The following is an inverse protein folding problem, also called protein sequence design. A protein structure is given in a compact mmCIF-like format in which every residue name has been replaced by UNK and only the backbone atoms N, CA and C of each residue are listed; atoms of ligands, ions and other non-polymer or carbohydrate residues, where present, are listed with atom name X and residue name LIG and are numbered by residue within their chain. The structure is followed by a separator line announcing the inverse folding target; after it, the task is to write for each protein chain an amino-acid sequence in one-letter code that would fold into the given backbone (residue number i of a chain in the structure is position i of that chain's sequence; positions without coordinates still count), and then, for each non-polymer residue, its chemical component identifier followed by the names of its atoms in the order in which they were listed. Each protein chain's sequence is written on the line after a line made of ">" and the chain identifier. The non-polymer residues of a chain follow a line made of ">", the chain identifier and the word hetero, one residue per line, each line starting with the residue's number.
data_IF_315945251848
#
_entry.id   IF_315945251848
#
_cell.length_a   1.000
_cell.length_b   1.000
_cell.length_c   1.000
_cell.angle_alpha   90.00
_cell.angle_beta   90.00
_cell.angle_gamma   90.00
#
_symmetry.space_group_name_H-M   'P 1'
#
loop_
_entity.id
_entity.type
_entity.pdbx_description
1 polymer ?
#
# COMPACT_ATOMS: atom_id res chain seq x y z
N UNK A 1 23.95 -1.84 -52.50
CA UNK A 1 24.40 -2.43 -51.11
C UNK A 1 25.72 -1.44 -50.51
N UNK A 2 25.01 -0.84 -49.27
CA UNK A 2 25.42 -0.26 -48.14
C UNK A 2 25.48 -1.12 -47.25
N UNK A 3 26.03 -0.68 -45.92
CA UNK A 3 25.98 -1.45 -44.70
C UNK A 3 25.32 -0.70 -43.40
N UNK A 4 24.97 -1.74 -43.05
CA UNK A 4 24.13 -1.94 -42.02
C UNK A 4 25.15 -0.82 -40.77
N UNK A 5 24.15 0.05 -40.30
CA UNK A 5 24.91 0.23 -39.15
C UNK A 5 24.34 -0.10 -37.76
N UNK A 6 24.91 -0.82 -36.75
CA UNK A 6 24.71 -1.38 -35.59
C UNK A 6 23.94 -0.11 -34.16
N UNK A 7 23.43 -0.52 -33.87
CA UNK A 7 23.03 0.82 -32.46
C UNK A 7 23.82 0.98 -31.42
N UNK A 8 24.99 1.60 -31.07
CA UNK A 8 25.37 2.39 -30.03
C UNK A 8 24.60 2.03 -28.99
N UNK A 9 24.89 1.65 -28.04
CA UNK A 9 24.89 1.40 -26.75
C UNK A 9 25.07 3.06 -26.11
N UNK A 10 23.89 3.45 -25.24
CA UNK A 10 23.60 4.81 -24.75
C UNK A 10 23.56 4.28 -22.86
N UNK A 11 25.14 4.62 -22.53
CA UNK A 11 25.29 4.76 -21.16
C UNK A 11 24.90 5.88 -20.52
N UNK A 12 23.74 5.88 -19.95
CA UNK A 12 23.36 7.13 -18.95
C UNK A 12 24.63 6.95 -18.03
N UNK A 13 24.77 8.34 -17.81
CA UNK A 13 25.10 8.16 -16.49
C UNK A 13 24.97 9.11 -16.00
N UNK A 14 24.04 8.67 -14.63
CA UNK A 14 23.16 9.24 -14.41
C UNK A 14 24.15 10.29 -13.25
N UNK A 15 24.78 11.45 -12.90
CA UNK A 15 25.37 12.24 -11.98
C UNK A 15 24.56 12.74 -10.84
N UNK A 16 24.41 11.86 -9.77
CA UNK A 16 23.69 12.76 -8.90
C UNK A 16 23.71 14.00 -8.83
N UNK A 17 23.21 15.17 -9.05
CA UNK A 17 24.09 16.56 -8.18
C UNK A 17 23.47 16.39 -6.59
N UNK A 18 24.02 16.32 -5.58
CA UNK A 18 24.31 16.31 -4.71
C UNK A 18 23.94 17.66 -3.68
N UNK A 19 22.69 18.44 -3.30
CA UNK A 19 22.32 19.39 -2.55
C UNK A 19 22.97 19.20 -1.07
N UNK A 20 24.22 19.73 -1.16
CA UNK A 20 25.08 20.45 0.18
C UNK A 20 23.67 21.64 0.95
N UNK A 21 23.16 20.67 1.90
CA UNK A 21 22.33 21.59 2.99
C UNK A 21 23.56 21.94 4.25
N UNK A 22 24.16 22.78 4.11
CA UNK A 22 25.14 23.72 4.86
C UNK A 22 24.67 23.90 6.13
N UNK A 23 24.75 23.14 7.17
CA UNK A 23 24.11 23.77 8.27
C UNK A 23 24.85 24.38 9.63
N UNK A 24 24.71 25.36 9.93
CA UNK A 24 24.95 26.59 10.85
C UNK A 24 25.93 26.28 11.40
N UNK A 25 27.58 26.35 12.04
CA UNK A 25 28.25 26.26 12.53
C UNK A 25 27.55 27.19 13.85
N UNK A 26 27.14 26.37 14.98
CA UNK A 26 27.39 27.53 16.00
C UNK A 26 28.60 26.50 16.96
N UNK A 27 29.26 27.43 17.20
CA UNK A 27 30.61 27.76 18.34
C UNK A 27 29.93 27.73 19.90
N UNK A 28 30.14 26.84 20.38
CA UNK A 28 30.00 27.26 22.04
C UNK A 28 30.60 26.24 22.57
N UNK A 29 31.77 26.24 23.48
CA UNK A 29 32.75 25.76 24.00
C UNK A 29 32.21 25.75 25.72
N UNK A 30 31.66 24.26 25.70
CA UNK A 30 31.85 23.74 27.45
C UNK A 30 31.58 21.90 26.69
N UNK A 31 33.29 21.64 26.31
CA UNK A 31 33.53 19.98 26.57
C UNK A 31 34.06 19.71 27.94
N UNK A 32 33.24 19.28 28.53
CA UNK A 32 33.17 18.70 29.25
C UNK A 32 33.38 17.22 29.10
N UNK A 33 34.48 16.66 29.22
CA UNK A 33 35.58 15.95 29.08
C UNK A 33 34.24 14.35 29.64
N UNK A 34 33.35 14.06 29.18
CA UNK A 34 32.81 12.97 29.94
C UNK A 34 33.66 11.58 28.93
N UNK A 35 34.62 11.26 30.24
CA UNK A 35 35.61 10.30 30.06
C UNK A 35 34.67 9.05 29.76
N UNK A 36 34.90 7.93 28.11
CA UNK A 36 34.15 7.33 27.71
C UNK A 36 34.35 6.16 28.15
N UNK A 37 33.37 6.07 29.40
CA UNK A 37 33.22 4.71 29.60
C UNK A 37 32.71 3.88 28.41
N UNK A 38 33.97 3.04 27.73
CA UNK A 38 33.16 2.48 27.01
C UNK A 38 32.46 1.32 27.76
N UNK A 39 31.04 1.08 27.26
CA UNK A 39 30.37 0.08 27.28
C UNK A 39 30.35 -0.56 27.03
N UNK A 40 30.53 -2.00 27.20
CA UNK A 40 31.04 -2.90 26.23
C UNK A 40 30.18 -3.68 25.41
N UNK A 41 30.87 -3.77 24.00
CA UNK A 41 30.10 -2.93 22.89
C UNK A 41 29.15 -4.56 22.29
N UNK A 42 29.57 -5.28 23.42
CA UNK A 42 28.74 -6.85 23.68
C UNK A 42 27.37 -6.11 24.37
N UNK A 43 27.14 -5.25 24.82
CA UNK A 43 25.66 -5.60 25.33
C UNK A 43 25.19 -4.28 24.27
N UNK A 44 25.89 -3.08 23.82
CA UNK A 44 25.15 -2.66 22.64
C UNK A 44 25.00 -3.70 21.51
N UNK A 45 25.71 -4.67 21.14
CA UNK A 45 25.23 -5.29 19.73
C UNK A 45 23.85 -6.02 20.38
N UNK A 46 23.81 -6.61 21.43
CA UNK A 46 22.81 -7.76 22.31
C UNK A 46 21.62 -6.61 22.03
N UNK A 47 21.79 -5.38 22.34
CA UNK A 47 20.74 -4.33 22.78
C UNK A 47 19.70 -4.16 21.26
N UNK A 48 20.50 -3.88 20.28
CA UNK A 48 20.08 -3.68 18.98
C UNK A 48 19.65 -4.72 18.19
N UNK A 49 20.38 -6.04 18.47
CA UNK A 49 19.52 -7.31 18.13
C UNK A 49 18.41 -7.84 18.34
N UNK A 50 18.28 -7.35 19.84
CA UNK A 50 16.89 -7.64 20.81
C UNK A 50 15.96 -6.32 19.72
N UNK A 51 16.39 -5.23 19.29
CA UNK A 51 15.51 -4.38 19.29
C UNK A 51 14.61 -4.89 18.00
N UNK A 52 15.93 -5.06 16.59
CA UNK A 52 15.60 -5.49 15.92
C UNK A 52 14.80 -6.90 15.59
N UNK A 53 14.44 -7.78 16.27
CA UNK A 53 14.07 -8.82 16.63
C UNK A 53 12.50 -9.12 17.13
N UNK A 54 12.50 -7.84 18.03
CA UNK A 54 11.05 -7.23 18.57
C UNK A 54 10.03 -6.70 17.29
N UNK A 55 10.68 -5.60 16.29
CA UNK A 55 10.61 -4.83 15.44
C UNK A 55 10.10 -6.11 14.43
N UNK A 56 11.10 -7.08 14.03
CA UNK A 56 10.89 -8.18 13.44
C UNK A 56 9.32 -8.95 12.93
N UNK A 57 9.46 -9.66 14.57
CA UNK A 57 8.29 -10.10 15.38
C UNK A 57 7.13 -9.45 15.18
N UNK A 58 6.96 -7.67 15.72
CA UNK A 58 5.87 -7.50 14.97
C UNK A 58 5.48 -7.06 13.59
N UNK A 59 6.79 -6.73 12.80
CA UNK A 59 6.22 -6.83 11.41
C UNK A 59 5.16 -8.10 10.87
N UNK A 60 5.98 -9.54 11.18
CA UNK A 60 5.60 -10.99 10.85
C UNK A 60 3.72 -10.81 11.69
N UNK A 61 3.85 -10.46 12.74
CA UNK A 61 2.25 -10.52 13.31
C UNK A 61 1.04 -9.78 12.34
N UNK A 62 1.84 -8.72 12.25
CA UNK A 62 1.11 -7.02 11.66
C UNK A 62 -0.17 -7.07 10.72
N UNK A 63 0.07 -8.61 9.51
CA UNK A 63 -0.65 -9.68 8.61
C UNK A 63 -1.87 -10.16 9.50
N UNK A 64 -1.95 -11.02 10.65
CA UNK A 64 -2.49 -11.32 11.31
C UNK A 64 -3.56 -10.51 12.10
N UNK A 65 -3.07 -9.57 12.64
CA UNK A 65 -4.26 -8.74 13.44
C UNK A 65 -4.72 -8.40 13.03
N UNK A 66 -4.09 -7.40 11.67
CA UNK A 66 -5.02 -6.68 10.32
C UNK A 66 -6.03 -7.75 10.00
N UNK A 67 -5.77 -9.05 9.59
CA UNK A 67 -6.63 -10.02 9.65
C UNK A 67 -7.99 -10.45 10.52
N UNK A 68 -7.80 -10.51 11.71
CA UNK A 68 -8.92 -10.23 12.52
C UNK A 68 -9.63 -8.94 13.07
N UNK A 69 -8.76 -7.90 12.61
CA UNK A 69 -9.57 -6.53 12.37
C UNK A 69 -10.49 -6.68 11.84
N UNK A 70 -10.33 -6.76 10.16
CA UNK A 70 -11.41 -7.16 9.56
C UNK A 70 -12.57 -8.08 9.72
N UNK A 71 -12.52 -8.95 10.17
CA UNK A 71 -12.98 -10.57 10.68
C UNK A 71 -13.86 -9.75 11.92
N UNK A 72 -13.65 -8.96 12.90
CA UNK A 72 -14.21 -8.11 13.98
C UNK A 72 -14.94 -7.33 13.19
N UNK A 73 -14.72 -6.66 12.79
CA UNK A 73 -15.79 -5.42 11.47
C UNK A 73 -16.57 -6.05 10.93
N UNK A 74 -16.43 -7.27 10.15
CA UNK A 74 -17.72 -7.85 9.80
C UNK A 74 -18.57 -8.37 10.20
N UNK A 75 -18.15 -9.10 11.52
CA UNK A 75 -19.26 -10.09 12.32
C UNK A 75 -19.53 -8.79 13.01
N UNK A 76 -18.83 -7.80 13.77
CA UNK A 76 -19.78 -6.63 13.81
C UNK A 76 -21.08 -5.75 13.19
N UNK A 77 -20.68 -5.66 11.94
CA UNK A 77 -21.40 -5.62 10.53
C UNK A 77 -22.68 -6.15 10.26
N UNK A 78 -22.06 -7.39 10.68
CA UNK A 78 -23.50 -8.52 10.39
C UNK A 78 -24.27 -8.69 11.43
N UNK A 79 -23.58 -8.56 13.24
CA UNK A 79 -24.44 -8.90 13.97
C UNK A 79 -25.41 -7.58 13.77
N UNK A 80 -25.28 -6.34 14.02
CA UNK A 80 -26.12 -5.22 13.44
C UNK A 80 -26.98 -5.40 12.48
N UNK A 81 -26.83 -5.53 11.76
CA UNK A 81 -27.75 -6.18 10.73
C UNK A 81 -29.04 -7.05 11.15
N UNK A 82 -28.29 -8.07 11.90
CA UNK A 82 -29.21 -9.23 12.21
C UNK A 82 -30.21 -8.70 13.34
N UNK A 83 -29.65 -7.50 14.10
CA UNK A 83 -30.30 -6.46 14.78
C UNK A 83 -31.29 -5.61 14.57
N UNK A 84 -31.35 -4.87 13.81
CA UNK A 84 -32.00 -4.20 12.95
C UNK A 84 -33.34 -4.94 11.61
N UNK A 85 -32.72 -6.27 11.63
CA UNK A 85 -33.66 -7.39 10.73
C UNK A 85 -34.50 -7.67 11.78
N UNK A 86 -34.02 -8.26 13.23
CA UNK A 86 -35.21 -8.55 14.24
C UNK A 86 -35.98 -7.30 14.65
N UNK A 87 -35.61 -6.00 14.79
CA UNK A 87 -36.22 -4.86 15.78
C UNK A 87 -37.48 -4.66 14.17
N UNK A 88 -37.34 -4.48 13.04
CA UNK A 88 -37.95 -5.08 11.88
C UNK A 88 -39.08 -5.85 11.60
N UNK A 89 -38.91 -6.92 11.86
CA UNK A 89 -39.70 -8.31 12.21
C UNK A 89 -40.46 -8.32 13.36
N UNK A 90 -40.35 -7.92 14.77
CA UNK A 90 -40.83 -7.43 15.64
C UNK A 90 -42.17 -6.86 15.49
N UNK A 91 -43.69 -7.62 15.42
CA UNK A 91 -44.89 -7.49 15.07
C UNK A 91 -45.29 -6.45 16.33
N UNK A 92 -45.59 -5.62 15.78
CA UNK A 92 -46.52 -4.62 17.11
C UNK A 92 -47.39 -5.33 17.66
N UNK A 93 -47.43 -6.04 18.31
CA UNK A 93 -48.22 -6.95 19.54
C UNK A 93 -49.22 -5.20 20.05
N UNK A 94 -50.77 -5.32 19.33
CA UNK A 94 -51.28 -4.88 19.97
C UNK A 94 -52.06 -5.58 20.88
N UNK A 95 -51.78 -4.80 21.68
CA UNK A 95 -51.92 -4.97 23.38
C UNK A 95 -53.22 -5.05 23.18
N UNK A 96 -54.49 -5.94 23.25
CA UNK A 96 -56.00 -6.06 23.66
C UNK A 96 -55.94 -6.91 24.86
N UNK A 97 -56.51 -6.01 25.73
CA UNK A 97 -56.69 -6.49 27.21
C UNK A 97 -58.14 -7.55 26.27
N UNK A 98 -58.14 -8.66 26.93
CA UNK A 98 -59.37 -9.34 26.75
C UNK A 98 -59.63 -10.18 28.28
N UNK A 99 -60.34 -9.60 28.47
CA UNK A 99 -61.37 -10.25 29.75
C UNK A 99 -61.76 -12.07 29.70
N UNK A 100 -61.51 -12.68 30.76
CA UNK A 100 -61.69 -14.25 30.96
C UNK A 100 -63.48 -14.33 30.80
N UNK A 101 -63.77 -15.42 30.26
CA UNK A 101 -64.47 -16.31 31.58
C UNK A 101 -63.84 -17.97 30.94
N UNK A 102 -64.23 -18.82 32.47
CA UNK A 102 -64.44 -19.75 33.03
C UNK A 102 -64.40 -21.06 31.95
N UNK A 103 -63.48 -21.78 32.56
CA UNK A 103 -63.95 -23.35 33.03
C UNK A 103 -64.94 -24.16 31.08
N UNK A 104 -64.52 -25.28 31.11
CA UNK A 104 -65.26 -26.54 30.97
C UNK A 104 -64.08 -27.84 30.69
N UNK A 105 -64.18 -28.49 31.78
CA UNK A 105 -63.71 -30.18 31.69
C UNK A 105 -64.31 -30.42 30.78
N UNK A 106 -63.14 -31.48 30.07
CA UNK A 106 -63.33 -32.96 30.21
C UNK A 106 -62.58 -33.84 29.45
N UNK A 107 -61.46 -34.84 29.88
CA UNK A 107 -61.14 -35.95 29.16
C UNK A 107 -60.03 -36.13 27.88
N UNK A 108 -59.45 -36.39 28.19
CA UNK A 108 -57.91 -37.40 27.64
C UNK A 108 -58.12 -38.38 26.52
N UNK A 109 -57.23 -39.25 25.83
CA UNK A 109 -56.45 -39.09 24.65
C UNK A 109 -57.22 -40.10 23.79
N UNK A 110 -56.44 -39.97 22.67
CA UNK A 110 -56.37 -41.60 21.72
C UNK A 110 -55.06 -41.39 20.85
N UNK A 111 -54.20 -42.08 20.47
CA UNK A 111 -53.37 -42.11 19.41
C UNK A 111 -52.50 -41.41 18.60
N UNK A 112 -51.15 -41.36 19.18
CA UNK A 112 -50.34 -42.37 18.03
C UNK A 112 -50.03 -40.90 16.92
N UNK A 113 -48.28 -40.42 16.77
CA UNK A 113 -47.66 -41.11 15.91
C UNK A 113 -46.36 -40.33 15.87
N UNK A 114 -45.07 -41.38 16.61
CA UNK A 114 -43.67 -40.23 16.27
C UNK A 114 -43.27 -40.62 14.42
N UNK A 115 -43.06 -39.09 14.67
CA UNK A 115 -42.24 -38.56 13.39
C UNK A 115 -40.94 -37.72 13.74
N UNK A 116 -39.70 -38.89 13.75
CA UNK A 116 -38.61 -38.62 14.32
C UNK A 116 -38.00 -36.99 13.36
N UNK A 117 -37.86 -35.88 13.69
CA UNK A 117 -37.40 -35.05 13.34
C UNK A 117 -36.35 -34.36 14.34
N UNK A 118 -35.10 -34.34 14.01
CA UNK A 118 -34.03 -33.38 14.54
C UNK A 118 -34.34 -32.06 14.42
N UNK A 119 -33.85 -32.05 15.64
CA UNK A 119 -34.00 -30.00 15.55
C UNK A 119 -32.36 -29.74 16.01
N UNK A 120 -32.28 -29.28 14.51
CA UNK A 120 -30.86 -28.50 14.15
C UNK A 120 -30.98 -27.73 15.44
N UNK A 121 -30.04 -27.73 16.32
CA UNK A 121 -29.82 -26.82 17.77
C UNK A 121 -29.20 -25.47 17.19
N UNK A 122 -30.36 -24.54 17.45
CA UNK A 122 -30.58 -22.95 17.58
C UNK A 122 -29.76 -22.17 18.27
N UNK A 123 -28.80 -22.36 19.15
CA UNK A 123 -28.36 -21.51 20.26
C UNK A 123 -26.76 -22.02 20.28
N UNK A 124 -26.01 -21.63 19.07
CA UNK A 124 -24.67 -21.43 19.32
C UNK A 124 -24.74 -19.42 19.67
N UNK A 125 -24.54 -19.04 21.08
CA UNK A 125 -24.45 -18.00 21.59
C UNK A 125 -23.37 -17.01 20.84
N UNK A 126 -24.14 -16.62 19.38
CA UNK A 126 -23.29 -15.17 18.94
C UNK A 126 -22.69 -14.63 19.99
N UNK A 127 -21.93 -13.92 19.48
CA UNK A 127 -20.97 -13.06 20.73
C UNK A 127 -21.92 -12.04 20.70
N UNK A 128 -21.96 -11.17 21.67
CA UNK A 128 -23.02 -9.92 21.87
C UNK A 128 -22.53 -8.96 20.87
N UNK A 129 -23.17 -7.73 20.60
CA UNK A 129 -22.76 -6.60 19.62
C UNK A 129 -21.82 -5.71 20.55
N UNK A 130 -22.20 -5.92 22.17
CA UNK A 130 -21.43 -5.28 22.83
C UNK A 130 -19.87 -5.62 23.07
N UNK A 131 -19.86 -7.22 23.31
CA UNK A 131 -18.59 -7.83 22.91
C UNK A 131 -17.67 -8.15 22.34
N UNK A 132 -18.51 -7.87 21.06
CA UNK A 132 -17.36 -7.31 19.24
C UNK A 132 -16.94 -5.79 19.37
N UNK A 133 -17.86 -5.38 19.80
CA UNK A 133 -17.36 -3.40 19.94
C UNK A 133 -16.05 -4.12 21.12
N UNK A 134 -15.97 -4.21 22.30
CA UNK A 134 -14.72 -4.30 23.02
C UNK A 134 -13.75 -5.26 22.45
N UNK A 135 -13.73 -6.21 21.59
CA UNK A 135 -13.08 -7.04 21.30
C UNK A 135 -12.50 -5.89 19.65
N UNK A 136 -13.43 -5.50 19.37
CA UNK A 136 -12.74 -4.92 18.24
C UNK A 136 -12.18 -3.73 18.77
N UNK A 137 -12.08 -3.29 19.89
CA UNK A 137 -11.35 -1.73 20.71
C UNK A 137 -9.92 -2.51 20.97
N UNK A 138 -9.86 -3.60 21.35
CA UNK A 138 -8.72 -3.99 21.87
C UNK A 138 -7.74 -4.20 20.89
N UNK A 139 -8.34 -4.69 19.53
CA UNK A 139 -7.95 -4.67 18.67
C UNK A 139 -7.38 -3.94 18.29
N UNK A 140 -8.44 -2.91 17.57
CA UNK A 140 -7.13 -1.42 16.90
C UNK A 140 -6.35 -1.20 18.19
N UNK A 141 -6.27 -1.21 19.15
CA UNK A 141 -4.98 -0.37 20.61
C UNK A 141 -3.85 -1.78 19.85
N UNK A 142 -4.32 -2.74 19.81
CA UNK A 142 -2.93 -4.18 19.29
C UNK A 142 -2.65 -3.82 17.87
N UNK A 143 -3.59 -3.55 16.85
CA UNK A 143 -3.27 -3.09 15.42
C UNK A 143 -2.04 -1.72 16.03
N UNK A 144 -2.49 -0.81 16.19
CA UNK A 144 -2.15 0.17 16.53
C UNK A 144 -0.46 0.12 16.85
N UNK A 145 -0.46 -0.82 18.51
CA UNK A 145 1.27 -1.17 19.10
C UNK A 145 1.85 -1.79 18.20
N UNK A 146 1.45 -2.68 17.08
CA UNK A 146 2.37 -3.59 16.62
C UNK A 146 2.52 -2.75 15.21
N UNK A 147 2.17 -2.14 14.79
CA UNK A 147 2.39 -1.47 13.58
C UNK A 147 3.61 -0.45 14.16
N UNK A 148 3.06 0.23 14.95
CA UNK A 148 4.02 1.08 15.71
C UNK A 148 5.84 0.67 16.07
N UNK A 149 5.64 -0.59 16.15
CA UNK A 149 6.76 -1.64 16.29
C UNK A 149 7.31 -1.78 15.31
N UNK A 150 6.40 -2.71 14.21
CA UNK A 150 6.72 -2.82 13.06
C UNK A 150 7.73 -1.93 12.02
N UNK A 151 6.96 -0.54 11.96
CA UNK A 151 7.21 0.45 11.24
C UNK A 151 9.12 0.70 11.89
N UNK A 152 9.42 0.39 13.05
CA UNK A 152 10.41 0.69 13.60
C UNK A 152 11.42 -0.27 12.85
N UNK A 153 11.26 -1.34 12.32
CA UNK A 153 12.27 -2.34 11.93
C UNK A 153 13.45 -1.77 11.05
N UNK A 154 13.20 -1.09 10.13
CA UNK A 154 14.01 -0.55 9.23
C UNK A 154 15.29 0.30 9.91
N UNK A 155 14.81 1.20 10.63
CA UNK A 155 15.82 1.89 11.32
C UNK A 155 16.32 0.83 12.51
N UNK A 156 15.93 -0.11 13.02
CA UNK A 156 16.25 -1.27 13.87
C UNK A 156 17.62 -2.21 13.14
N UNK A 157 17.21 -2.17 11.52
CA UNK A 157 17.88 -3.02 11.40
C UNK A 157 19.45 -2.50 10.73
N UNK A 158 19.17 -0.94 10.26
CA UNK A 158 19.80 -0.40 9.96
C UNK A 158 20.94 0.41 11.25
N UNK A 159 20.95 0.30 12.26
CA UNK A 159 21.50 0.63 13.70
C UNK A 159 22.38 -0.53 13.95
N UNK A 160 21.86 -1.82 13.16
CA UNK A 160 22.53 -3.27 13.85
C UNK A 160 23.31 -3.76 12.82
N UNK A 161 23.07 -3.46 11.13
CA UNK A 161 24.05 -3.18 10.36
C UNK A 161 25.39 -2.43 10.51
N UNK A 162 24.79 -1.12 10.87
CA UNK A 162 25.81 -0.20 11.45
C UNK A 162 26.93 -0.52 12.13
N UNK A 163 26.15 -1.04 13.74
CA UNK A 163 27.32 -1.69 14.52
C UNK A 163 28.11 -2.72 14.39
N UNK A 164 27.62 -3.39 13.54
CA UNK A 164 28.38 -4.80 12.74
C UNK A 164 29.33 -4.41 11.59
N UNK A 165 29.00 -3.71 10.94
CA UNK A 165 29.53 -3.26 9.53
C UNK A 165 30.86 -2.00 10.36
N UNK A 166 30.60 -1.53 11.45
CA UNK A 166 31.56 -0.53 11.95
C UNK A 166 32.49 -1.35 13.78
N UNK A 167 31.79 -2.66 13.99
CA UNK A 167 32.29 -3.23 14.98
C UNK A 167 33.37 -4.20 14.66
N UNK A 168 34.10 -4.62 15.69
CA UNK A 168 35.57 -5.60 16.09
C UNK A 168 35.16 -6.38 14.49
N UNK A 169 36.31 -6.71 13.82
CA UNK A 169 36.39 -7.72 12.69
C UNK A 169 35.37 -8.81 13.46
N UNK A 170 34.91 -9.42 13.19
CA UNK A 170 34.07 -10.71 13.74
C UNK A 170 34.95 -11.55 12.81
N UNK A 171 35.58 -12.75 13.49
CA UNK A 171 36.34 -13.72 13.24
C UNK A 171 36.56 -14.16 11.82
N UNK A 172 35.69 -14.08 11.01
CA UNK A 172 35.83 -14.51 9.66
C UNK A 172 37.31 -13.67 8.59
N UNK A 173 36.97 -12.08 9.07
CA UNK A 173 37.72 -11.12 8.45
C UNK A 173 38.80 -11.16 8.74
N UNK A 174 39.32 -11.54 10.16
CA UNK A 174 41.01 -12.14 10.43
C UNK A 174 41.26 -13.31 10.40
N UNK A 175 40.73 -14.26 9.03
CA UNK A 175 40.81 -15.59 9.05
C UNK A 175 41.72 -15.49 7.41
N UNK A 176 41.72 -14.11 6.80
CA UNK A 176 42.12 -13.86 5.59
C UNK A 176 43.89 -14.14 5.53
N UNK A 177 45.04 -13.98 6.42
CA UNK A 177 46.11 -13.51 6.46
C UNK A 177 46.60 -15.30 6.67
N UNK A 178 46.20 -16.14 6.47
CA UNK A 178 46.86 -17.37 6.41
C UNK A 178 46.47 -18.51 5.33
N UNK A 179 47.33 -18.69 4.53
CA UNK A 179 47.26 -19.21 2.89
C UNK A 179 46.43 -20.43 2.58
N UNK A 180 45.56 -20.70 3.64
CA UNK A 180 44.95 -21.97 3.29
C UNK A 180 43.88 -21.95 2.23
N UNK A 181 43.83 -22.56 1.22
CA UNK A 181 43.13 -22.44 0.05
C UNK A 181 40.98 -23.11 0.71
N UNK A 182 41.50 -23.61 2.11
CA UNK A 182 40.30 -24.12 2.29
C UNK A 182 38.92 -22.83 2.49
N UNK A 183 38.43 -22.77 1.89
CA UNK A 183 37.58 -21.17 2.36
C UNK A 183 36.18 -21.79 2.59
N UNK A 184 36.53 -21.18 4.02
CA UNK A 184 35.93 -21.16 5.05
C UNK A 184 34.23 -20.74 4.12
N UNK A 185 33.26 -21.66 4.48
CA UNK A 185 32.04 -21.71 3.72
C UNK A 185 31.09 -20.59 4.46
N UNK A 186 31.48 -20.04 5.74
CA UNK A 186 30.76 -19.37 6.33
C UNK A 186 31.26 -17.46 5.73
N UNK A 187 32.41 -17.22 5.20
CA UNK A 187 32.59 -15.83 4.44
C UNK A 187 31.82 -15.63 3.20
N UNK A 188 31.77 -16.44 2.15
CA UNK A 188 31.33 -16.38 1.16
C UNK A 188 29.63 -16.75 1.60
N UNK A 189 29.10 -17.66 2.47
CA UNK A 189 27.54 -17.27 2.53
C UNK A 189 27.42 -16.39 2.90
N UNK A 190 28.01 -15.23 4.01
CA UNK A 190 28.14 -14.14 4.73
C UNK A 190 28.07 -13.38 3.30
N UNK A 191 29.18 -12.89 2.54
CA UNK A 191 29.51 -12.38 1.26
C UNK A 191 27.90 -12.39 0.42
N UNK A 192 27.36 -13.42 -0.12
CA UNK A 192 26.26 -13.86 -0.43
C UNK A 192 25.10 -13.36 0.08
N UNK A 193 24.46 -13.71 0.96
CA UNK A 193 23.71 -12.91 1.66
C UNK A 193 23.65 -11.36 1.92
N UNK A 194 24.85 -10.63 1.72
CA UNK A 194 24.94 -9.38 1.91
C UNK A 194 24.49 -8.54 0.56
N UNK A 195 25.01 -9.41 -0.28
CA UNK A 195 24.62 -9.13 -1.71
C UNK A 195 23.64 -9.10 -2.39
N UNK A 196 22.60 -10.49 -1.56
CA UNK A 196 21.39 -10.56 -1.98
C UNK A 196 20.36 -9.48 -1.06
N UNK A 197 20.72 -9.17 0.43
CA UNK A 197 19.94 -8.06 0.73
C UNK A 197 20.56 -6.68 -0.09
N UNK A 198 21.25 -6.22 -0.52
CA UNK A 198 21.09 -5.11 -1.41
C UNK A 198 20.42 -5.16 -2.38
N UNK A 199 20.60 -6.37 -3.09
CA UNK A 199 19.17 -6.63 -4.31
C UNK A 199 17.93 -6.36 -3.75
N UNK A 200 17.83 -7.37 -2.68
CA UNK A 200 16.42 -6.59 -2.49
C UNK A 200 15.98 -5.30 -1.65
N UNK A 201 16.65 -4.88 -1.06
CA UNK A 201 16.83 -3.32 -0.63
C UNK A 201 16.08 -2.38 -2.11
N UNK A 202 17.20 -2.43 -3.24
CA UNK A 202 17.28 -1.82 -4.48
C UNK A 202 16.11 -1.86 -5.17
N UNK A 203 15.35 -3.88 -5.17
CA UNK A 203 14.19 -4.13 -5.87
C UNK A 203 12.93 -3.67 -5.20
N UNK A 204 13.05 -3.52 -3.35
CA UNK A 204 11.66 -2.54 -2.71
C UNK A 204 11.65 -1.26 -2.91
N UNK A 205 12.63 -0.50 -2.75
CA UNK A 205 12.96 1.19 -3.35
C UNK A 205 11.98 1.36 -4.54
N UNK A 206 12.74 0.26 -5.82
CA UNK A 206 12.25 0.45 -6.63
C UNK A 206 10.74 0.24 -7.16
N UNK A 207 10.32 -0.82 -6.42
CA UNK A 207 8.93 -0.74 -6.67
C UNK A 207 7.98 0.14 -5.56
N UNK A 208 8.65 0.91 -4.65
CA UNK A 208 8.24 1.73 -3.77
C UNK A 208 8.01 3.02 -4.40
N UNK A 209 9.00 3.70 -5.17
CA UNK A 209 8.93 4.21 -6.34
C UNK A 209 7.65 4.47 -7.06
N UNK A 210 7.43 3.49 -7.73
CA UNK A 210 6.82 2.84 -9.00
C UNK A 210 5.68 2.90 -8.36
N UNK A 211 4.79 2.24 -7.30
CA UNK A 211 3.74 2.42 -6.51
C UNK A 211 3.17 3.58 -6.44
N UNK A 212 4.24 4.74 -6.08
CA UNK A 212 4.30 5.66 -5.22
C UNK A 212 3.48 6.53 -6.54
N UNK A 213 4.31 6.63 -7.53
CA UNK A 213 3.69 7.62 -8.75
C UNK A 213 2.34 6.74 -9.11
N UNK A 214 1.96 5.56 -9.56
CA UNK A 214 1.11 5.29 -9.96
C UNK A 214 -0.49 5.38 -8.83
N UNK A 215 0.01 5.30 -7.55
CA UNK A 215 -1.03 5.96 -6.66
C UNK A 215 -1.50 7.49 -7.12
N UNK A 216 -0.66 8.13 -7.03
CA UNK A 216 -1.12 9.66 -7.96
C UNK A 216 -1.43 9.74 -9.08
N UNK A 217 -0.86 8.73 -10.11
CA UNK A 217 -1.81 8.87 -11.31
C UNK A 217 -2.92 8.65 -11.21
N UNK A 218 -3.21 7.72 -10.56
CA UNK A 218 -4.82 7.59 -10.09
C UNK A 218 -5.39 8.39 -9.49
N UNK A 219 -4.96 8.77 -8.67
CA UNK A 219 -5.98 10.23 -7.90
C UNK A 219 -5.70 11.15 -9.00
N UNK A 220 -5.42 11.49 -9.77
CA UNK A 220 -4.90 12.54 -10.65
C UNK A 220 -6.27 11.84 -11.90
N UNK A 221 -6.14 10.19 -12.40
CA UNK A 221 -6.93 10.25 -13.68
C UNK A 221 -8.69 9.68 -13.17
N UNK A 222 -8.57 9.55 -11.43
CA UNK A 222 -9.82 9.90 -11.45
C UNK A 222 -10.77 11.11 -11.00
N UNK A 223 -9.86 12.09 -10.95
CA UNK A 223 -9.85 13.46 -10.76
C UNK A 223 -10.76 14.04 -12.21
N UNK A 224 -9.64 13.70 -12.96
CA UNK A 224 -10.34 13.90 -14.43
C UNK A 224 -11.04 13.19 -14.91
N UNK A 225 -11.88 12.13 -14.70
CA UNK A 225 -12.84 11.50 -14.90
C UNK A 225 -13.83 11.60 -14.30
N UNK A 226 -14.00 12.53 -12.98
CA UNK A 226 -14.83 13.12 -11.57
C UNK A 226 -15.32 14.73 -12.70
N UNK A 227 -14.07 15.14 -12.95
CA UNK A 227 -14.57 16.64 -13.60
C UNK A 227 -14.93 16.27 -15.16
N UNK A 228 -14.37 15.75 -15.68
CA UNK A 228 -15.13 15.34 -17.21
C UNK A 228 -16.88 15.39 -17.40
N UNK A 229 -16.87 14.49 -16.21
CA UNK A 229 -18.30 13.32 -15.84
C UNK A 229 -19.24 14.79 -15.47
N UNK A 230 -18.78 16.22 -14.84
CA UNK A 230 -19.57 17.05 -14.58
C UNK A 230 -19.82 17.94 -15.62
N UNK A 231 -18.57 17.69 -16.68
CA UNK A 231 -18.59 18.70 -17.83
C UNK A 231 -19.84 18.17 -18.95
N UNK A 232 -19.94 16.91 -18.92
CA UNK A 232 -20.70 15.84 -19.73
C UNK A 232 -22.39 16.26 -18.95
N UNK A 233 -22.21 16.35 -17.71
CA UNK A 233 -23.71 16.01 -16.97
C UNK A 233 -24.13 17.47 -17.72
N UNK A 234 -23.64 18.84 -17.14
CA UNK A 234 -24.01 20.51 -18.13
C UNK A 234 -24.45 20.58 -19.05
N UNK A 235 -23.66 19.56 -19.65
CA UNK A 235 -23.55 19.74 -21.44
C UNK A 235 -25.04 19.09 -22.15
N UNK A 236 -25.54 17.65 -21.02
CA UNK A 236 -26.68 16.98 -21.16
C UNK A 236 -27.56 17.98 -21.09
N UNK A 237 -27.69 18.58 -20.15
CA UNK A 237 -28.76 19.76 -19.99
C UNK A 237 -28.97 20.85 -20.86
N UNK A 238 -28.01 21.23 -21.86
CA UNK A 238 -27.97 21.84 -23.02
C UNK A 238 -28.42 21.43 -24.23
N UNK A 239 -27.73 20.34 -24.38
CA UNK A 239 -27.50 19.46 -25.68
C UNK A 239 -28.93 18.08 -25.80
N UNK A 240 -29.55 18.17 -24.83
CA UNK A 240 -30.21 16.39 -24.77
C UNK A 240 -31.16 16.74 -25.82
N UNK A 241 -31.50 15.23 -26.70
CA UNK A 241 -32.71 15.57 -27.63
C UNK A 241 -33.91 15.31 -26.95
N UNK A 242 -33.48 14.89 -25.78
CA UNK A 242 -35.56 14.97 -25.05
C UNK A 242 -35.67 15.97 -24.57
N UNK A 243 -35.13 17.02 -24.39
CA UNK A 243 -35.44 18.70 -24.20
C UNK A 243 -36.74 18.92 -25.22
N UNK A 244 -38.22 19.19 -24.82
CA UNK A 244 -39.04 20.02 -25.57
C UNK A 244 -38.79 20.97 -26.27
N UNK A 245 -38.89 20.74 -27.45
CA UNK A 245 -38.84 22.00 -27.88
C UNK A 245 -39.26 23.31 -27.35
N UNK A 246 -40.38 22.98 -26.72
CA UNK A 246 -40.36 24.54 -25.75
C UNK A 246 -39.77 24.83 -24.61
N UNK A 247 -38.77 23.84 -24.01
CA UNK A 247 -37.69 24.22 -22.80
C UNK A 247 -36.48 24.90 -23.59
N UNK A 248 -36.34 24.28 -24.70
CA UNK A 248 -35.17 24.83 -26.19
C UNK A 248 -35.40 26.81 -26.47
N UNK A 249 -36.74 26.75 -26.71
CA UNK A 249 -37.15 28.42 -27.33
C UNK A 249 -37.37 29.03 -26.04
N UNK A 250 -37.65 28.59 -24.70
CA UNK A 250 -38.06 29.48 -23.60
C UNK A 250 -36.56 29.54 -22.77
N UNK A 251 -36.05 28.77 -22.87
CA UNK A 251 -33.98 28.94 -22.27
C UNK A 251 -33.73 30.43 -21.95
N UNK A 252 -33.52 31.23 -21.11
CA UNK A 252 -32.99 32.16 -21.13
C UNK A 252 -31.46 31.95 -21.67
N UNK A 253 -31.04 32.71 -22.90
CA UNK A 253 -30.09 32.32 -23.59
C UNK A 253 -28.90 33.01 -22.59
N UNK A 254 -28.94 33.63 -21.84
CA UNK A 254 -27.86 34.10 -20.63
C UNK A 254 -27.26 32.71 -19.92
N UNK A 255 -28.68 32.60 -19.44
CA UNK A 255 -28.51 30.38 -19.11
C UNK A 255 -28.05 29.96 -19.38
N UNK A 256 -27.83 29.66 -20.83
CA UNK A 256 -27.81 29.00 -21.96
C UNK A 256 -25.79 29.09 -21.40
N UNK A 257 -25.33 30.51 -21.78
CA UNK A 257 -23.84 30.73 -22.43
C UNK A 257 -23.30 30.26 -20.98
N UNK A 258 -24.08 30.60 -19.78
CA UNK A 258 -23.25 30.24 -18.43
C UNK A 258 -23.41 28.85 -18.34
N UNK A 259 -23.77 27.98 -18.88
CA UNK A 259 -23.87 26.52 -18.69
C UNK A 259 -22.67 26.15 -19.43
N UNK A 260 -22.60 26.12 -20.60
CA UNK A 260 -21.81 26.03 -21.78
C UNK A 260 -20.02 26.63 -20.80
N UNK A 261 -20.23 27.66 -20.52
CA UNK A 261 -19.40 28.04 -20.00
C UNK A 261 -18.86 27.86 -18.96
N UNK A 262 -19.53 26.80 -18.14
CA UNK A 262 -19.13 26.00 -16.86
C UNK A 262 -18.52 24.47 -17.23
N UNK A 263 -19.64 23.97 -18.07
CA UNK A 263 -19.28 23.12 -18.74
C UNK A 263 -17.47 22.99 -19.41
N UNK A 264 -17.12 24.22 -19.99
CA UNK A 264 -15.72 24.41 -20.42
C UNK A 264 -14.68 24.19 -19.20
N UNK A 265 -15.10 25.12 -18.14
CA UNK A 265 -14.07 25.16 -17.02
C UNK A 265 -14.02 24.04 -15.86
N UNK A 266 -15.04 23.08 -16.00
CA UNK A 266 -15.05 21.51 -15.85
C UNK A 266 -13.98 20.91 -16.84
N UNK A 267 -14.23 20.66 -17.87
CA UNK A 267 -13.11 20.53 -19.26
C UNK A 267 -11.66 20.51 -18.82
N UNK A 268 -11.76 21.85 -18.86
CA UNK A 268 -10.16 22.42 -18.62
C UNK A 268 -9.71 22.07 -17.33
N UNK A 269 -10.21 21.70 -16.27
CA UNK A 269 -9.76 20.89 -14.71
C UNK A 269 -9.78 19.68 -15.07
N UNK A 270 -10.67 18.82 -15.93
CA UNK A 270 -10.15 17.61 -16.14
C UNK A 270 -9.27 17.11 -17.41
N UNK A 271 -8.63 18.12 -17.92
CA UNK A 271 -7.67 18.19 -18.69
C UNK A 271 -6.18 18.14 -18.36
N UNK A 272 -6.29 19.28 -17.00
CA UNK A 272 -4.99 19.30 -16.17
C UNK A 272 -4.49 18.28 -15.03
N UNK A 273 -5.78 17.25 -14.72
CA UNK A 273 -5.92 16.02 -13.80
C UNK A 273 -5.05 15.14 -14.68
N UNK A 274 -5.95 15.25 -16.20
CA UNK A 274 -5.38 13.70 -17.18
C UNK A 274 -3.73 14.38 -17.74
N UNK A 275 -3.61 15.50 -17.22
CA UNK A 275 -1.94 15.86 -17.74
C UNK A 275 -1.02 15.53 -16.60
N UNK A 276 -1.62 15.52 -15.62
CA UNK A 276 -0.75 15.51 -14.21
C UNK A 276 -0.69 14.03 -14.00
N UNK A 277 -2.12 12.83 -14.38
CA UNK A 277 -2.07 11.60 -14.61
C UNK A 277 -0.28 10.72 -15.47
N UNK A 278 -0.96 11.67 -16.65
CA UNK A 278 -0.02 11.15 -18.23
C UNK A 278 1.46 11.61 -17.43
N UNK A 279 1.75 12.36 -16.48
CA UNK A 279 3.16 13.07 -15.96
C UNK A 279 3.67 11.96 -15.30
N UNK A 280 2.73 11.68 -14.10
CA UNK A 280 2.95 10.91 -13.09
C UNK A 280 3.64 9.17 -14.00
N UNK A 281 2.95 9.13 -14.90
CA UNK A 281 3.76 7.61 -15.60
C UNK A 281 4.52 8.18 -16.26
N UNK A 282 4.92 9.04 -16.71
CA UNK A 282 6.10 9.13 -17.83
C UNK A 282 7.15 8.31 -17.78
N UNK A 283 7.54 7.88 -16.32
CA UNK A 283 8.58 7.06 -15.95
C UNK A 283 8.59 5.33 -16.31
N UNK A 284 7.21 5.27 -15.95
CA UNK A 284 6.76 3.98 -15.82
C UNK A 284 5.46 3.57 -17.34
N UNK A 285 5.91 4.27 -18.94
CA UNK A 285 5.40 3.79 -19.73
C UNK A 285 5.55 2.57 -20.41
N UNK A 286 6.28 2.02 -20.08
CA UNK A 286 7.15 0.25 -20.69
C UNK A 286 5.70 -0.47 -19.20
N UNK A 287 4.88 0.08 -18.38
CA UNK A 287 4.05 -1.04 -17.59
C UNK A 287 2.54 -0.95 -18.27
N UNK A 288 3.06 0.03 -19.15
CA UNK A 288 1.12 -0.21 -20.38
C UNK A 288 1.55 -1.01 -21.29
N UNK A 289 1.30 -2.43 -21.70
CA UNK A 289 0.71 -3.03 -22.64
C UNK A 289 0.52 -2.78 -24.13
N UNK A 290 0.68 -2.80 -25.55
CA UNK A 290 0.41 -2.04 -26.38
C UNK A 290 -0.77 -1.77 -27.16
N UNK A 291 -2.10 -2.40 -26.68
CA UNK A 291 -3.25 -1.98 -26.63
C UNK A 291 -3.65 -0.20 -25.61
N UNK A 292 -3.25 -0.55 -24.79
CA UNK A 292 -3.56 0.11 -23.80
C UNK A 292 -2.26 1.55 -23.88
N UNK A 293 -1.28 1.68 -24.19
CA UNK A 293 -0.63 2.37 -24.62
C UNK A 293 -0.76 3.35 -25.69
N UNK A 294 -1.39 2.29 -27.06
CA UNK A 294 -2.10 3.23 -28.18
C UNK A 294 -2.90 4.07 -27.46
N UNK A 295 -4.00 3.35 -26.79
CA UNK A 295 -5.44 3.68 -26.46
C UNK A 295 -4.84 5.34 -25.32
N UNK A 296 -3.75 4.99 -24.62
CA UNK A 296 -3.43 6.52 -23.68
C UNK A 296 -3.05 7.48 -24.81
N UNK A 297 -2.45 7.05 -26.05
CA UNK A 297 -1.93 8.21 -27.07
C UNK A 297 -2.81 9.01 -27.63
N UNK A 298 -4.09 8.09 -27.79
CA UNK A 298 -4.95 8.51 -29.00
C UNK A 298 -5.95 9.68 -27.46
N UNK A 299 -5.89 9.32 -26.12
CA UNK A 299 -6.19 9.97 -26.03
C UNK A 299 -5.67 11.47 -24.82
N UNK A 300 -4.26 11.27 -25.19
CA UNK A 300 -3.66 12.66 -25.02
C UNK A 300 -3.49 13.15 -26.44
N UNK A 301 -4.20 12.99 -27.51
CA UNK A 301 -3.70 13.57 -29.03
C UNK A 301 -5.24 14.46 -28.76
N UNK A 302 -6.17 13.64 -28.71
CA UNK A 302 -7.72 13.64 -28.51
C UNK A 302 -8.15 14.97 -27.19
N UNK A 303 -7.48 15.01 -26.34
CA UNK A 303 -7.89 15.53 -25.30
C UNK A 303 -9.39 15.85 -24.54
N UNK A 304 -9.25 16.10 -23.29
CA UNK A 304 -10.32 16.37 -22.69
C UNK A 304 -11.05 17.94 -22.76
N UNK A 305 -10.87 18.33 -24.03
CA UNK A 305 -11.20 19.68 -24.10
C UNK A 305 -12.54 20.05 -25.66
N UNK A 306 -13.42 18.84 -25.13
CA UNK A 306 -14.26 18.81 -26.03
C UNK A 306 -15.59 19.70 -25.52
N UNK A 307 -15.80 20.01 -24.49
CA UNK A 307 -16.38 21.07 -23.94
C UNK A 307 -16.18 22.84 -24.29
N UNK A 308 -15.04 23.14 -24.17
CA UNK A 308 -14.33 24.14 -24.34
C UNK A 308 -14.50 24.06 -26.11
N UNK A 309 -14.78 23.58 -27.01
CA UNK A 309 -14.54 23.72 -28.27
C UNK A 309 -16.19 24.21 -28.59
N UNK A 310 -17.33 22.81 -27.68
CA UNK A 310 -18.49 22.90 -27.82
C UNK A 310 -19.02 25.31 -27.61
N UNK A 311 -18.57 25.41 -26.48
CA UNK A 311 -18.68 26.27 -25.86
C UNK A 311 -18.24 27.64 -26.94
N UNK A 312 -16.84 27.20 -27.88
CA UNK A 312 -16.31 28.49 -28.60
C UNK A 312 -16.80 28.55 -30.34
N UNK A 313 -17.45 27.31 -30.01
CA UNK A 313 -18.46 26.96 -31.37
C UNK A 313 -19.98 27.43 -31.02
N UNK A 314 -20.47 27.90 -30.04
CA UNK A 314 -22.38 28.72 -29.52
C UNK A 314 -21.46 29.61 -29.49
N UNK A 315 -20.64 30.47 -29.33
CA UNK A 315 -20.58 31.63 -28.22
C UNK A 315 -18.88 32.25 -28.55
N UNK A 316 -18.56 31.75 -29.57
CA UNK A 316 -17.14 32.40 -30.25
C UNK A 316 -16.48 33.47 -31.37
N UNK A 317 -18.29 33.89 -31.60
CA UNK A 317 -18.26 34.86 -32.40
C UNK A 317 -17.51 34.54 -34.10
N UNK A 318 -17.81 33.48 -33.98
CA UNK A 318 -17.51 33.49 -35.67
C UNK A 318 -18.91 32.79 -36.29
N UNK A 319 -19.33 33.87 -36.96
CA UNK A 319 -21.30 33.28 -37.66
C UNK A 319 -20.64 32.17 -38.73
N UNK A 320 -21.98 31.17 -38.03
CA UNK A 320 -22.09 29.96 -39.09
C UNK A 320 -23.56 29.60 -38.67
N UNK A 321 -24.49 30.52 -39.40
CA UNK A 321 -26.30 30.01 -39.24
C UNK A 321 -26.49 28.33 -39.85
N UNK A 322 -25.51 27.84 -40.50
CA UNK A 322 -26.17 26.35 -41.74
C UNK A 322 -24.82 25.71 -41.11
N UNK A 323 -25.14 24.40 -40.45
CA UNK A 323 -24.30 23.41 -39.59
C UNK A 323 -23.69 23.16 -38.58
N UNK A 324 -24.11 24.05 -37.77
CA UNK A 324 -23.80 24.38 -35.97
C UNK A 324 -24.41 22.92 -35.47
N UNK A 325 -25.83 22.83 -35.44
CA UNK A 325 -26.58 21.32 -35.06
C UNK A 325 -26.23 20.13 -35.44
N UNK A 326 -25.38 19.98 -36.67
CA UNK A 326 -24.21 19.03 -37.07
C UNK A 326 -23.11 18.67 -36.25
N UNK A 327 -23.15 19.52 -36.52
CA UNK A 327 -21.19 19.59 -35.57
C UNK A 327 -21.10 19.76 -34.19
N UNK A 328 -22.19 20.60 -33.24
CA UNK A 328 -22.31 20.01 -31.98
C UNK A 328 -22.92 18.30 -32.09
N UNK A 329 -23.74 17.59 -32.65
CA UNK A 329 -23.70 16.36 -32.34
C UNK A 329 -23.04 15.59 -32.71
N UNK A 330 -21.75 15.90 -34.03
CA UNK A 330 -20.66 15.12 -34.05
C UNK A 330 -19.73 15.21 -32.55
N UNK A 331 -19.57 16.35 -31.91
CA UNK A 331 -18.89 17.09 -31.39
C UNK A 331 -19.47 16.28 -29.47
N UNK A 332 -21.05 15.79 -29.28
CA UNK A 332 -21.47 15.13 -28.77
C UNK A 332 -20.78 13.92 -28.63
N UNK A 333 -21.15 13.22 -29.62
CA UNK A 333 -20.66 11.98 -30.16
C UNK A 333 -18.92 11.67 -29.34
N UNK A 334 -18.21 12.71 -30.00
CA UNK A 334 -16.82 12.77 -29.63
C UNK A 334 -16.82 12.90 -28.10
N UNK A 335 -17.37 13.39 -26.97
CA UNK A 335 -17.21 13.18 -26.26
C UNK A 335 -17.87 12.25 -25.18
N UNK A 336 -18.69 11.51 -25.91
CA UNK A 336 -18.72 10.25 -25.05
C UNK A 336 -17.75 9.51 -25.46
N UNK A 337 -17.21 9.25 -26.86
CA UNK A 337 -16.10 8.40 -26.93
C UNK A 337 -14.59 8.87 -25.87
N UNK A 338 -14.49 10.00 -26.05
CA UNK A 338 -13.57 10.45 -24.73
C UNK A 338 -13.81 9.99 -23.77
N UNK A 339 -14.98 9.98 -23.25
CA UNK A 339 -15.48 9.80 -21.58
C UNK A 339 -14.96 8.35 -21.70
N UNK A 340 -15.25 7.29 -22.59
CA UNK A 340 -15.12 5.73 -22.68
C UNK A 340 -13.98 5.01 -22.72
N UNK A 341 -12.94 6.22 -23.39
CA UNK A 341 -11.75 5.61 -23.55
C UNK A 341 -10.92 6.38 -21.84
N UNK A 342 -11.40 7.51 -21.15
CA UNK A 342 -10.98 7.62 -20.12
C UNK A 342 -11.58 7.10 -19.05
N UNK A 343 -12.66 6.58 -19.12
CA UNK A 343 -13.31 5.54 -18.13
C UNK A 343 -12.32 4.42 -18.15
N UNK A 344 -12.18 3.90 -19.48
CA UNK A 344 -11.15 2.22 -19.76
C UNK A 344 -9.64 2.99 -19.09
N UNK A 345 -9.28 3.98 -19.67
CA UNK A 345 -7.59 4.36 -19.01
C UNK A 345 -7.74 4.50 -18.14
N UNK A 346 -8.64 5.08 -16.79
CA UNK A 346 -8.60 5.14 -15.46
C UNK A 346 -8.85 3.74 -14.75
N UNK A 347 -9.46 2.92 -15.36
CA UNK A 347 -9.93 1.11 -14.82
C UNK A 347 -8.44 0.83 -15.09
N UNK A 348 -7.56 0.62 -16.15
CA UNK A 348 -6.26 0.35 -15.98
C UNK A 348 -5.44 0.85 -15.19
N UNK A 349 -5.46 2.17 -14.95
CA UNK A 349 -4.53 2.63 -13.80
C UNK A 349 -4.46 2.44 -12.42
N UNK A 350 -5.90 1.93 -12.40
CA UNK A 350 -6.40 1.24 -10.66
C UNK A 350 -5.99 0.37 -10.88
N UNK A 351 -6.44 -0.95 -11.72
CA UNK A 351 -5.95 -1.82 -11.28
C UNK A 351 -4.39 -2.52 -11.65
N UNK A 352 -3.80 -1.67 -12.46
CA UNK A 352 -2.16 -1.67 -12.48
C UNK A 352 -1.68 -1.29 -11.24
N UNK A 353 -1.85 0.14 -10.28
CA UNK A 353 -1.74 0.48 -9.16
C UNK A 353 -2.07 -0.69 -7.73
N UNK A 354 -2.87 -1.38 -8.07
CA UNK A 354 -3.48 -2.25 -6.82
C UNK A 354 -2.61 -3.97 -7.34
N UNK A 355 -2.11 -3.87 -8.77
CA UNK A 355 -0.59 -4.89 -9.23
C UNK A 355 0.38 -4.44 -8.16
N UNK A 356 1.05 -2.76 -8.42
CA UNK A 356 2.51 -2.62 -7.81
C UNK A 356 2.17 -2.65 -6.51
N UNK A 357 1.37 -2.07 -5.79
CA UNK A 357 0.96 -2.51 -4.34
C UNK A 357 1.09 -3.88 -4.04
N UNK A 358 0.72 -4.77 -4.86
CA UNK A 358 0.90 -6.51 -4.56
C UNK A 358 2.52 -6.51 -4.47
N UNK A 359 3.01 -6.12 -5.59
CA UNK A 359 4.35 -6.28 -6.00
C UNK A 359 5.73 -5.06 -5.04
N UNK A 360 5.01 -4.38 -4.31
CA UNK A 360 5.91 -3.72 -3.36
C UNK A 360 5.65 -4.41 -1.75
N UNK A 361 4.57 -4.96 -1.73
CA UNK A 361 4.12 -5.82 -0.21
C UNK A 361 5.09 -7.18 -0.52
N UNK A 362 5.17 -7.91 -1.90
CA UNK A 362 6.09 -9.34 -1.92
C UNK A 362 7.36 -8.65 -1.96
N UNK A 363 7.67 -7.75 -2.46
CA UNK A 363 9.10 -7.34 -2.32
C UNK A 363 9.58 -7.02 -1.21
N UNK A 364 9.03 -6.27 -0.01
CA UNK A 364 9.36 -5.87 0.93
C UNK A 364 9.42 -7.12 1.65
N UNK A 365 8.40 -8.38 1.80
CA UNK A 365 8.30 -9.65 2.44
C UNK A 365 9.54 -10.01 2.45
N UNK A 366 10.23 -10.45 0.67
CA UNK A 366 11.46 -10.76 0.26
C UNK A 366 12.80 -9.92 0.75
N UNK A 367 12.59 -8.94 0.75
CA UNK A 367 13.69 -7.89 1.20
C UNK A 367 14.14 -8.33 3.32
N UNK A 368 12.87 -8.57 3.49
CA UNK A 368 13.18 -8.75 5.27
C UNK A 368 13.27 -10.02 5.22
N UNK A 369 12.82 -11.22 4.39
CA UNK A 369 13.21 -12.89 4.22
C UNK A 369 14.91 -12.32 4.38
N UNK A 370 15.14 -11.81 3.24
CA UNK A 370 16.99 -11.58 3.32
C UNK A 370 17.57 -11.25 4.11
N UNK A 371 17.13 -9.81 5.01
CA UNK A 371 17.54 -9.48 6.09
C UNK A 371 17.85 -10.35 7.04
N UNK A 372 16.67 -10.92 7.67
CA UNK A 372 16.72 -12.81 8.80
C UNK A 372 17.76 -13.20 8.46
N UNK A 373 17.74 -13.47 7.20
CA UNK A 373 18.66 -14.62 6.81
C UNK A 373 20.21 -13.96 6.91
N UNK A 374 20.72 -12.79 6.74
CA UNK A 374 22.08 -12.06 6.95
C UNK A 374 22.01 -12.00 8.54
N UNK A 375 21.08 -11.57 9.47
CA UNK A 375 20.99 -11.49 10.81
C UNK A 375 21.39 -13.18 11.20
N UNK A 376 20.32 -14.15 10.94
CA UNK A 376 21.27 -15.14 11.44
C UNK A 376 22.14 -16.11 11.14
N UNK A 377 22.97 -15.42 10.39
CA UNK A 377 24.36 -15.59 10.41
C UNK A 377 24.98 -14.96 11.21
N UNK A 378 24.60 -13.32 11.28
CA UNK A 378 25.22 -13.14 12.40
C UNK A 378 25.50 -13.63 13.59
N UNK A 379 24.19 -14.02 14.35
CA UNK A 379 24.02 -14.79 15.36
C UNK A 379 24.73 -16.00 15.24
N UNK A 380 24.87 -17.13 14.40
CA UNK A 380 25.52 -18.24 14.42
C UNK A 380 27.07 -17.79 14.48
N UNK A 381 27.52 -16.66 14.14
CA UNK A 381 29.05 -16.39 14.00
C UNK A 381 29.86 -16.05 15.22
N UNK A 382 28.70 -15.91 16.42
CA UNK A 382 28.75 -15.21 17.40
C UNK A 382 28.87 -15.91 18.81
N UNK A 383 27.89 -17.09 18.73
CA UNK A 383 27.58 -18.37 18.96
C UNK A 383 28.58 -19.25 19.32
N UNK A 384 29.58 -19.18 17.70
CA UNK A 384 30.83 -19.98 16.89
C UNK A 384 31.99 -19.46 17.43
N UNK A 385 31.64 -17.99 17.91
CA UNK A 385 33.22 -17.64 18.34
C UNK A 385 33.25 -17.13 19.73
N UNK A 386 32.14 -17.62 20.44
CA UNK A 386 32.23 -17.50 22.05
C UNK A 386 32.23 -19.09 22.28
N UNK A 387 32.35 -19.96 21.38
CA UNK A 387 32.67 -21.27 22.27
C UNK A 387 34.14 -21.64 21.59
N UNK A 388 34.61 -20.82 21.39
CA UNK A 388 36.32 -21.22 21.08
C UNK A 388 37.22 -20.04 22.10
N UNK A 389 36.03 -19.55 22.70
CA UNK A 389 36.46 -18.61 24.21
C UNK A 389 36.64 -19.19 25.52
N UNK A 390 35.76 -20.46 25.70
CA UNK A 390 35.59 -21.44 26.96
C UNK A 390 36.04 -22.80 27.17
N UNK A 391 37.28 -22.89 26.35
CA UNK A 391 37.72 -23.89 26.80
C UNK A 391 38.48 -22.83 27.98
N UNK A 392 38.62 -23.28 29.23
CA UNK A 392 39.30 -22.80 30.08
C UNK A 392 40.74 -22.91 30.11
N UNK A 393 41.38 -22.25 30.55
CA UNK A 393 43.13 -23.26 30.72
C UNK A 393 42.61 -23.82 31.55
N UNK A 394 42.95 -25.33 30.94
CA UNK A 394 42.83 -26.49 32.23
C UNK A 394 43.90 -25.87 32.76
N UNK A 395 43.78 -26.25 33.96
CA UNK A 395 44.99 -26.04 35.55
C UNK A 395 45.98 -26.92 34.93
N UNK A 396 47.05 -27.06 33.90
CA UNK A 396 48.72 -26.90 33.66
C UNK A 396 48.94 -26.42 34.89
N UNK A 397 48.65 -26.54 36.33
CA UNK A 397 49.86 -26.31 37.27
C UNK A 397 50.82 -26.49 37.19
N UNK A 398 52.09 -25.84 36.60
CA UNK A 398 53.40 -25.42 36.56
C UNK A 398 53.46 -26.32 37.92
N UNK A 399 53.91 -27.23 38.21
CA UNK A 399 54.85 -28.09 39.62
C UNK A 399 55.94 -27.64 39.36
N UNK A 400 56.63 -26.49 39.97
CA UNK A 400 58.09 -26.39 39.64
C UNK A 400 58.59 -27.23 40.60
N UNK A 401 59.85 -28.01 39.69
CA UNK A 401 60.53 -29.27 40.61
C UNK A 401 62.05 -27.96 41.26
N UNK A 402 62.21 -28.01 42.11
CA UNK A 402 63.38 -27.76 42.63
C UNK A 402 64.69 -28.41 42.49
N UNK A 403 65.80 -28.18 41.37
CA UNK A 403 66.56 -28.66 40.89
C UNK A 403 67.12 -29.97 42.37
N UNK A 404 67.55 -30.79 42.49
CA UNK A 404 68.66 -31.44 43.60
C UNK A 404 69.80 -31.19 42.47
N UNK A 405 70.86 -30.26 42.86
CA UNK A 405 72.16 -30.07 42.39
C UNK A 405 73.01 -31.65 43.07
N UNK A 406 73.82 -32.76 42.79
CA UNK A 406 74.89 -33.11 42.73
C UNK A 406 76.06 -32.21 43.14
#
# INVERSE_FOLDING_TARGET
>A
MQPIRSPSQLTLDISAAHFHLSRPSMDSGYASSMSSARLPADWMLSRMYENWKIADAAAQRLSADLRALEECESQLREARKRRDEKDKKSPKAKHKLSLKPLLRKRSSPAFVASAEVQPSDPDAPGCSIEELEVRLGELKSRVESTQSAADRLDSCFDELRRVLDDGRPVSWRSSHSSGSSLGYPYAESYRKARKTVGAREEAYQSSQTTTKCLRRACLAVQSAHHHYSKAMDLLDVVCSPKKSKWEAIVGDEQSRQQTYGEAAKWAEKAQICFNESLRSLQQHQDLLKRDEAEACEDLKETGLLQAVQLYNLMYGGKALAMGITQQVQIMTQKQDAVFQRLTSFAVWVQNCTKHCEAVERETRESRDAARRVLVALWVRADEDTETYSLAAPGEHSHIFHPAQSL
#
